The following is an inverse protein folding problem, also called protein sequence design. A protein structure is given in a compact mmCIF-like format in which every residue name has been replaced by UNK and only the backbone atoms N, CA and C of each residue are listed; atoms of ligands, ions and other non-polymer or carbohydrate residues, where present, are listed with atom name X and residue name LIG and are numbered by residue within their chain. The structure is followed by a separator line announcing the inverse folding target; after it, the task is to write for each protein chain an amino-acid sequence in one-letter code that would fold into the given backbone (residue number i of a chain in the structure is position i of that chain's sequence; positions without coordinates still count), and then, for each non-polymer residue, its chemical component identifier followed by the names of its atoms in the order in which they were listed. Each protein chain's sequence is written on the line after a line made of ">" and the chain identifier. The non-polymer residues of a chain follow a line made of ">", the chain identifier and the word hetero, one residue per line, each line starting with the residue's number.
data_IF_985936767778
#
_entry.id   IF_985936767778
#
_cell.length_a   1.000
_cell.length_b   1.000
_cell.length_c   1.000
_cell.angle_alpha   90.00
_cell.angle_beta   90.00
_cell.angle_gamma   90.00
#
_symmetry.space_group_name_H-M   'P 1'
#
loop_
_entity.id
_entity.type
_entity.pdbx_description
1 polymer ?
#
# COMPACT_ATOMS: atom_id res chain seq x y z
N UNK A 1 83.15 -6.88 -71.98
CA UNK A 1 82.36 -7.16 -71.71
C UNK A 1 81.65 -6.24 -70.05
N UNK A 2 80.40 -5.37 -70.47
CA UNK A 2 79.61 -4.57 -69.33
C UNK A 2 78.75 -5.26 -69.44
N UNK A 3 78.04 -5.98 -68.30
CA UNK A 3 76.68 -6.34 -68.24
C UNK A 3 75.97 -5.23 -67.61
N UNK A 4 74.99 -4.84 -68.54
CA UNK A 4 74.18 -4.09 -68.33
C UNK A 4 73.46 -3.85 -66.66
N UNK A 5 74.02 -3.25 -65.82
CA UNK A 5 73.30 -3.32 -64.72
C UNK A 5 72.34 -3.26 -64.15
N UNK A 6 71.13 -2.98 -65.23
CA UNK A 6 69.08 -3.15 -65.12
C UNK A 6 69.23 -4.46 -65.01
N UNK A 7 69.49 -5.37 -65.68
CA UNK A 7 69.47 -6.72 -65.88
C UNK A 7 69.22 -7.83 -64.41
N UNK A 8 69.91 -7.07 -63.81
CA UNK A 8 69.64 -7.94 -62.07
C UNK A 8 68.91 -7.13 -61.67
N UNK A 9 68.31 -5.83 -61.81
CA UNK A 9 67.15 -5.22 -60.94
C UNK A 9 65.53 -5.52 -61.65
N UNK A 10 65.57 -6.23 -62.97
CA UNK A 10 64.54 -6.95 -63.33
C UNK A 10 64.13 -8.00 -62.71
N UNK A 11 65.26 -8.78 -62.67
CA UNK A 11 65.85 -9.98 -62.04
C UNK A 11 65.16 -10.04 -60.70
N UNK A 12 65.54 -8.77 -60.42
CA UNK A 12 65.28 -9.17 -58.41
C UNK A 12 64.25 -8.35 -58.23
N UNK A 13 63.62 -7.83 -59.49
CA UNK A 13 61.91 -7.00 -59.01
C UNK A 13 61.11 -8.22 -59.39
N UNK A 14 61.30 -8.99 -60.18
CA UNK A 14 60.10 -10.21 -60.54
C UNK A 14 60.20 -11.08 -59.25
N UNK A 15 61.57 -11.09 -58.75
CA UNK A 15 61.57 -12.03 -58.02
C UNK A 15 60.69 -11.60 -56.55
N UNK A 16 60.47 -10.34 -56.28
CA UNK A 16 59.90 -9.64 -55.25
C UNK A 16 58.15 -9.14 -55.43
N UNK A 17 58.34 -9.30 -56.67
CA UNK A 17 56.89 -9.39 -57.30
C UNK A 17 55.96 -11.00 -56.87
N UNK A 18 56.82 -12.19 -57.38
CA UNK A 18 56.41 -13.43 -56.79
C UNK A 18 56.07 -13.53 -55.43
N UNK A 19 57.24 -12.89 -54.75
CA UNK A 19 56.94 -12.83 -53.08
C UNK A 19 55.92 -12.65 -52.89
N UNK A 20 55.99 -11.47 -53.48
CA UNK A 20 54.79 -10.32 -52.63
C UNK A 20 53.09 -11.02 -53.26
N UNK A 21 53.26 -11.50 -54.41
CA UNK A 21 51.79 -12.53 -55.17
C UNK A 21 51.65 -13.53 -54.15
N UNK A 22 53.00 -14.12 -53.50
CA UNK A 22 52.87 -15.55 -52.66
C UNK A 22 52.59 -15.06 -51.61
N UNK A 23 52.75 -14.25 -50.69
CA UNK A 23 52.06 -13.56 -49.24
C UNK A 23 50.66 -12.91 -49.54
N UNK A 24 50.04 -12.59 -51.23
CA UNK A 24 48.42 -12.46 -51.16
C UNK A 24 48.15 -13.86 -50.87
N UNK A 25 48.54 -14.52 -51.93
CA UNK A 25 47.98 -15.66 -52.31
C UNK A 25 47.53 -16.53 -51.12
N UNK A 26 48.47 -16.34 -49.69
CA UNK A 26 48.53 -17.25 -48.28
C UNK A 26 47.77 -16.15 -47.81
N UNK A 27 47.48 -15.03 -47.76
CA UNK A 27 46.65 -14.27 -47.06
C UNK A 27 45.18 -14.32 -47.39
N UNK A 28 44.79 -14.79 -49.00
CA UNK A 28 43.24 -14.66 -49.57
C UNK A 28 42.31 -14.97 -48.43
N UNK A 29 42.40 -16.69 -47.81
CA UNK A 29 41.81 -17.42 -47.16
C UNK A 29 41.40 -16.58 -46.02
N UNK A 30 42.32 -16.21 -45.53
CA UNK A 30 41.99 -15.85 -44.06
C UNK A 30 40.78 -14.29 -44.29
N UNK A 31 41.33 -13.76 -45.12
CA UNK A 31 40.08 -12.58 -45.64
C UNK A 31 39.16 -12.83 -45.85
N UNK A 32 39.23 -14.07 -46.89
CA UNK A 32 37.53 -14.45 -46.89
C UNK A 32 36.76 -14.74 -45.94
N UNK A 33 37.17 -16.09 -45.03
CA UNK A 33 37.31 -16.25 -43.45
C UNK A 33 36.60 -15.44 -42.82
N UNK A 34 37.11 -13.95 -43.07
CA UNK A 34 36.56 -12.55 -41.98
C UNK A 34 35.74 -11.94 -42.98
N UNK A 35 35.56 -11.94 -44.13
CA UNK A 35 34.30 -11.71 -44.70
C UNK A 35 33.10 -12.61 -44.15
N UNK A 36 33.56 -13.49 -44.53
CA UNK A 36 32.24 -14.99 -44.38
C UNK A 36 31.81 -15.21 -43.11
N UNK A 37 32.60 -14.71 -42.53
CA UNK A 37 32.25 -14.74 -41.06
C UNK A 37 31.17 -13.31 -40.26
N UNK A 38 32.00 -12.42 -40.92
CA UNK A 38 31.13 -10.95 -40.78
C UNK A 38 29.87 -10.54 -41.31
N UNK A 39 29.54 -11.46 -42.72
CA UNK A 39 28.21 -12.05 -43.19
C UNK A 39 27.43 -12.72 -42.45
N UNK A 40 27.78 -13.89 -42.07
CA UNK A 40 27.79 -14.64 -41.38
C UNK A 40 26.69 -13.54 -39.80
N UNK A 41 27.68 -13.12 -39.06
CA UNK A 41 27.58 -12.19 -37.62
C UNK A 41 26.06 -11.10 -38.28
N UNK A 42 26.20 -10.88 -39.65
CA UNK A 42 25.29 -10.12 -39.97
C UNK A 42 23.79 -10.42 -40.17
N UNK A 43 23.69 -11.51 -41.03
CA UNK A 43 22.61 -12.35 -40.81
C UNK A 43 22.05 -13.17 -39.66
N UNK A 44 22.85 -13.68 -39.08
CA UNK A 44 22.54 -14.36 -37.75
C UNK A 44 21.86 -13.06 -36.74
N UNK A 45 22.40 -12.29 -36.42
CA UNK A 45 22.15 -11.36 -34.70
C UNK A 45 21.73 -10.25 -35.47
N UNK A 46 22.24 -9.52 -36.86
CA UNK A 46 21.78 -8.01 -36.98
C UNK A 46 20.14 -8.29 -37.55
N UNK A 47 20.28 -8.50 -38.66
CA UNK A 47 19.23 -8.45 -39.25
C UNK A 47 18.21 -9.00 -38.86
N UNK A 48 18.00 -10.23 -38.29
CA UNK A 48 16.54 -10.57 -37.27
C UNK A 48 16.19 -9.97 -36.29
N UNK A 49 16.88 -8.70 -35.99
CA UNK A 49 16.46 -7.99 -34.81
C UNK A 49 16.23 -6.35 -35.39
N UNK A 50 16.16 -6.14 -36.50
CA UNK A 50 16.23 -4.94 -37.51
C UNK A 50 14.71 -4.48 -37.00
N UNK A 51 13.40 -5.47 -37.13
CA UNK A 51 12.06 -4.65 -36.69
C UNK A 51 12.12 -5.02 -35.25
N UNK A 52 12.58 -5.95 -34.84
CA UNK A 52 11.99 -5.38 -33.02
C UNK A 52 13.16 -4.36 -32.26
N UNK A 53 13.87 -3.90 -33.36
CA UNK A 53 14.97 -2.80 -32.92
C UNK A 53 14.23 -1.51 -33.49
N UNK A 54 13.39 -1.24 -34.76
CA UNK A 54 12.72 -0.49 -34.72
C UNK A 54 11.45 0.28 -33.99
N UNK A 55 10.74 -1.64 -33.92
CA UNK A 55 9.48 -1.34 -33.35
C UNK A 55 9.73 -0.58 -31.81
N UNK A 56 11.19 -1.31 -30.92
CA UNK A 56 10.99 -0.26 -29.64
C UNK A 56 11.54 1.45 -30.06
N UNK A 57 11.67 1.92 -30.86
CA UNK A 57 12.34 3.19 -31.17
C UNK A 57 10.84 3.74 -31.12
N UNK A 58 10.25 3.01 -32.32
CA UNK A 58 8.29 3.59 -32.96
C UNK A 58 7.91 3.92 -31.48
N UNK A 59 7.72 2.73 -30.77
CA UNK A 59 6.83 2.88 -29.17
C UNK A 59 7.29 3.70 -28.45
N UNK A 60 8.87 3.54 -27.90
CA UNK A 60 9.30 4.90 -27.31
C UNK A 60 8.68 6.28 -27.53
N UNK A 61 9.09 6.61 -29.17
CA UNK A 61 8.26 7.84 -29.63
C UNK A 61 6.80 7.98 -29.37
N UNK A 62 6.07 7.12 -29.95
CA UNK A 62 4.27 7.04 -29.31
C UNK A 62 4.42 6.95 -27.85
N UNK A 63 5.09 6.44 -27.40
CA UNK A 63 4.50 6.94 -26.09
C UNK A 63 5.06 8.46 -25.07
N UNK A 64 5.97 8.77 -25.88
CA UNK A 64 6.54 10.03 -25.43
C UNK A 64 5.71 11.06 -26.03
N UNK A 65 4.99 10.94 -26.65
CA UNK A 65 4.01 11.58 -28.02
C UNK A 65 2.66 11.53 -26.87
N UNK A 66 2.30 10.28 -26.97
CA UNK A 66 1.10 10.44 -25.87
C UNK A 66 1.21 10.87 -24.43
N UNK A 67 1.92 10.83 -23.76
CA UNK A 67 2.60 10.95 -23.03
C UNK A 67 2.60 12.75 -22.65
N UNK A 68 3.00 13.37 -23.71
CA UNK A 68 3.35 14.89 -23.92
C UNK A 68 1.73 15.43 -24.32
N UNK A 69 1.01 15.03 -25.01
CA UNK A 69 -0.62 14.59 -25.40
C UNK A 69 -1.63 14.77 -23.79
N UNK A 70 -0.95 13.91 -23.36
CA UNK A 70 -1.45 13.83 -22.03
C UNK A 70 -1.05 15.16 -21.14
N UNK A 71 -0.29 15.61 -21.08
CA UNK A 71 0.34 16.59 -19.88
C UNK A 71 -0.53 17.57 -20.51
N UNK A 72 -0.23 18.03 -21.97
CA UNK A 72 -0.52 18.79 -22.68
C UNK A 72 -2.23 19.32 -22.73
N UNK A 73 -3.25 18.42 -22.64
CA UNK A 73 -4.83 18.56 -22.20
C UNK A 73 -4.92 18.59 -21.19
N UNK A 74 -4.21 17.65 -20.18
CA UNK A 74 -4.22 18.06 -18.36
C UNK A 74 -3.49 19.44 -18.17
N UNK A 75 -2.98 20.21 -18.72
CA UNK A 75 -1.81 20.75 -18.41
C UNK A 75 -2.66 21.99 -17.33
N UNK A 76 -3.82 22.39 -17.49
CA UNK A 76 -4.40 23.48 -17.04
C UNK A 76 -5.01 22.74 -15.79
N UNK A 77 -5.74 21.63 -15.86
CA UNK A 77 -5.86 21.16 -14.76
C UNK A 77 -4.75 20.89 -13.90
N UNK A 78 -3.57 20.20 -14.08
CA UNK A 78 -2.16 20.43 -12.92
C UNK A 78 -2.09 21.74 -12.25
N UNK A 79 -2.15 22.77 -13.68
CA UNK A 79 -2.07 24.26 -12.28
C UNK A 79 -3.19 24.56 -11.60
N UNK A 80 -4.27 24.85 -12.51
CA UNK A 80 -5.29 24.39 -10.94
C UNK A 80 -5.43 23.77 -9.84
N UNK A 81 -4.59 22.15 -9.75
CA UNK A 81 -4.48 21.45 -8.80
C UNK A 81 -3.19 22.22 -7.74
N UNK A 82 -2.19 21.99 -8.56
CA UNK A 82 -1.13 23.02 -7.62
C UNK A 82 -1.41 24.13 -7.23
N UNK A 83 -2.05 25.16 -7.71
CA UNK A 83 -2.43 26.57 -7.77
C UNK A 83 -3.23 26.80 -6.30
N UNK A 84 -4.44 25.11 -6.56
CA UNK A 84 -5.38 25.26 -4.96
C UNK A 84 -4.92 24.50 -4.15
N UNK A 85 -3.83 23.61 -4.33
CA UNK A 85 -3.32 22.93 -3.39
C UNK A 85 -2.20 23.57 -2.40
N UNK A 86 -1.84 25.08 -2.76
CA UNK A 86 -1.27 25.54 -2.17
C UNK A 86 -1.62 25.81 -0.80
N UNK A 87 -2.70 26.15 -0.34
CA UNK A 87 -3.32 26.45 0.70
C UNK A 87 -3.78 25.20 1.75
N UNK A 88 -4.06 24.39 1.00
CA UNK A 88 -4.26 23.16 1.85
C UNK A 88 -2.65 22.92 2.26
N UNK A 89 -1.48 23.01 1.59
CA UNK A 89 -0.20 22.51 2.04
C UNK A 89 0.08 23.38 2.58
N UNK A 90 0.18 24.86 2.57
CA UNK A 90 0.75 25.67 3.90
C UNK A 90 -0.14 25.42 5.66
N UNK A 91 -1.30 25.30 5.24
CA UNK A 91 -2.11 24.71 6.15
C UNK A 91 -1.72 23.42 6.95
N UNK A 92 -1.38 22.36 5.87
CA UNK A 92 -0.49 21.08 6.63
C UNK A 92 0.83 21.45 6.87
N UNK A 93 1.76 22.31 6.22
CA UNK A 93 2.64 22.80 6.98
C UNK A 93 2.84 23.65 8.56
N UNK A 94 2.12 24.46 8.70
CA UNK A 94 1.14 25.07 9.55
C UNK A 94 1.30 24.11 11.08
N UNK A 95 0.28 22.91 10.58
CA UNK A 95 0.24 22.02 11.56
C UNK A 95 1.19 20.79 11.25
N UNK A 96 2.30 20.70 10.43
CA UNK A 96 3.30 19.56 10.11
C UNK A 96 3.55 19.01 11.78
N UNK A 97 4.04 19.77 12.26
CA UNK A 97 4.32 19.35 13.97
C UNK A 97 3.65 18.75 14.83
N UNK A 98 2.18 19.16 14.61
CA UNK A 98 1.27 18.09 15.35
C UNK A 98 0.70 16.94 14.96
N UNK A 99 1.23 16.63 13.46
CA UNK A 99 0.48 15.33 12.86
C UNK A 99 1.45 14.26 13.01
N UNK A 100 2.49 14.26 13.65
CA UNK A 100 3.12 12.63 14.37
C UNK A 100 2.33 12.93 15.47
N UNK A 101 2.26 13.38 16.40
CA UNK A 101 1.46 12.77 17.47
C UNK A 101 -0.08 12.85 17.46
N UNK A 102 -0.81 13.28 16.49
CA UNK A 102 -2.01 12.98 15.77
C UNK A 102 -2.41 11.45 15.30
N UNK A 103 -0.77 10.82 14.92
CA UNK A 103 -1.01 9.90 14.36
C UNK A 103 -0.52 8.81 14.83
N UNK A 104 0.53 9.14 16.27
CA UNK A 104 1.00 8.07 17.28
C UNK A 104 -0.67 7.79 17.90
N UNK A 105 -1.26 9.06 18.17
CA UNK A 105 -2.68 9.03 19.41
C UNK A 105 -3.31 7.88 18.44
N UNK A 106 -3.59 8.20 17.45
CA UNK A 106 -4.43 7.22 16.34
C UNK A 106 -4.62 6.07 16.45
N UNK A 107 -3.08 5.85 16.56
CA UNK A 107 -2.18 4.19 16.41
C UNK A 107 -2.12 3.56 17.93
N UNK A 108 -1.99 4.28 18.76
CA UNK A 108 -2.45 3.96 20.28
C UNK A 108 -3.78 3.49 20.89
N UNK A 109 -4.39 5.12 19.91
CA UNK A 109 -6.11 4.79 20.35
C UNK A 109 -6.73 3.47 19.88
N UNK A 110 -6.36 2.91 18.43
CA UNK A 110 -6.67 1.68 17.84
C UNK A 110 -6.13 0.16 18.50
N UNK A 111 -5.00 0.34 18.98
CA UNK A 111 -4.60 -0.73 20.27
C UNK A 111 -5.61 -0.76 21.35
N UNK A 112 -5.74 0.09 21.83
CA UNK A 112 -6.76 0.52 23.06
C UNK A 112 -7.88 -0.08 22.81
N UNK A 113 -8.29 0.48 21.94
CA UNK A 113 -9.93 -0.07 21.16
C UNK A 113 -10.11 -1.64 21.04
N UNK A 114 -9.50 -1.88 20.07
CA UNK A 114 -9.14 -3.28 20.18
C UNK A 114 -8.89 -4.05 21.26
N UNK A 115 -8.20 -3.73 22.36
CA UNK A 115 -8.29 -4.41 24.01
C UNK A 115 -9.78 -4.39 24.08
N UNK A 116 -10.55 -3.01 24.61
CA UNK A 116 -11.73 -2.92 24.79
C UNK A 116 -12.72 -3.80 23.67
N UNK A 117 -12.37 -4.21 22.56
CA UNK A 117 -13.61 -4.45 21.97
C UNK A 117 -13.17 -5.34 21.01
N UNK A 118 -12.99 -6.73 21.04
CA UNK A 118 -12.99 -7.60 20.03
C UNK A 118 -11.80 -8.37 19.91
N UNK A 119 -10.28 -7.95 20.92
CA UNK A 119 -9.38 -9.19 21.17
C UNK A 119 -9.64 -9.90 21.91
N UNK A 120 -10.21 -9.59 22.62
CA UNK A 120 -10.63 -10.76 24.06
C UNK A 120 -12.41 -11.79 23.85
N UNK A 121 -12.31 -11.71 22.81
CA UNK A 121 -13.89 -12.08 22.47
C UNK A 121 -14.56 -10.99 21.78
N UNK A 122 -15.58 -11.51 20.98
CA UNK A 122 -17.05 -10.96 20.20
C UNK A 122 -18.12 -9.54 21.41
N UNK A 123 -16.83 -9.37 22.22
CA UNK A 123 -17.73 -8.56 23.65
C UNK A 123 -17.30 -7.31 23.87
N UNK A 124 -17.52 -6.39 24.36
CA UNK A 124 -16.82 -5.04 25.26
C UNK A 124 -16.25 -5.19 26.47
N UNK A 125 -14.77 -5.47 26.77
CA UNK A 125 -14.62 -5.05 28.21
C UNK A 125 -14.24 -3.74 29.07
N UNK A 126 -15.90 -3.59 29.52
CA UNK A 126 -16.40 -2.45 30.67
C UNK A 126 -16.25 -2.74 32.32
N UNK A 127 -15.48 -2.16 32.41
CA UNK A 127 -15.63 -1.87 34.41
C UNK A 127 -16.06 -0.59 34.86
N UNK A 128 -17.42 -0.56 35.31
CA UNK A 128 -17.83 0.45 35.16
C UNK A 128 -17.79 0.61 37.04
N UNK A 129 -17.01 1.49 37.39
CA UNK A 129 -17.24 2.07 38.92
C UNK A 129 -17.96 3.23 39.36
N UNK A 130 -18.96 3.08 39.81
CA UNK A 130 -19.84 4.16 40.37
C UNK A 130 -19.54 4.47 41.34
N UNK A 131 -18.58 5.24 41.70
CA UNK A 131 -18.08 5.50 43.15
C UNK A 131 -19.34 7.15 42.76
N UNK A 132 -20.68 6.82 43.89
CA UNK A 132 -20.59 8.26 43.95
C UNK A 132 -21.44 8.32 45.40
N UNK A 133 -20.09 9.09 46.07
CA UNK A 133 -19.47 9.37 47.45
C UNK A 133 -19.56 11.27 47.47
N UNK A 134 -19.92 11.70 46.71
CA UNK A 134 -19.97 13.42 47.34
C UNK A 134 -21.36 13.80 47.62
N UNK A 135 -21.38 14.44 48.46
CA UNK A 135 -22.55 14.76 49.27
C UNK A 135 -23.10 15.65 48.17
N UNK A 136 -24.90 15.98 48.21
CA UNK A 136 -25.16 17.03 47.20
C UNK A 136 -24.91 17.98 47.57
N UNK A 137 -24.98 18.71 45.92
CA UNK A 137 -24.80 20.06 45.63
C UNK A 137 -26.08 20.52 46.70
N UNK A 138 -25.29 22.14 47.45
CA UNK A 138 -25.89 22.98 48.40
C UNK A 138 -25.55 24.10 47.65
N UNK A 139 -26.71 25.40 47.48
CA UNK A 139 -26.44 26.53 47.28
C UNK A 139 -26.67 27.37 48.85
N UNK A 140 -25.77 28.07 49.15
CA UNK A 140 -24.47 29.07 48.12
C UNK A 140 -23.00 28.24 48.46
N UNK A 141 -23.32 27.38 49.37
CA UNK A 141 -21.79 26.56 49.70
C UNK A 141 -20.83 26.26 48.43
N UNK A 142 -21.62 25.29 47.40
CA UNK A 142 -21.25 25.16 46.96
C UNK A 142 -20.85 25.45 45.31
N UNK A 143 -20.88 26.77 45.13
CA UNK A 143 -20.75 27.77 43.90
C UNK A 143 -19.20 28.34 43.88
N UNK A 144 -19.09 28.28 42.28
CA UNK A 144 -17.44 28.28 42.27
C UNK A 144 -16.73 29.27 42.64
N UNK A 145 -17.25 30.28 43.54
CA UNK A 145 -16.64 31.60 43.93
C UNK A 145 -17.07 31.47 45.24
N UNK A 146 -17.17 30.32 46.32
CA UNK A 146 -17.05 30.31 47.50
C UNK A 146 -15.86 29.62 48.05
N UNK A 147 -15.06 30.58 48.62
CA UNK A 147 -13.64 30.14 49.52
C UNK A 147 -13.50 28.73 50.08
N UNK A 148 -12.79 27.73 49.97
CA UNK A 148 -12.86 27.01 50.45
C UNK A 148 -13.61 25.31 50.08
N UNK A 149 -14.65 25.42 48.67
CA UNK A 149 -14.64 24.90 47.99
C UNK A 149 -13.94 23.86 46.96
N UNK A 150 -13.89 22.98 46.78
CA UNK A 150 -13.03 22.16 46.39
C UNK A 150 -13.27 22.64 44.19
N UNK A 151 -14.98 22.84 43.82
CA UNK A 151 -15.54 23.68 42.72
C UNK A 151 -15.06 24.91 42.51
N UNK A 152 -14.22 25.82 43.59
CA UNK A 152 -13.68 27.37 43.29
C UNK A 152 -12.68 27.34 42.00
N UNK A 153 -13.02 28.23 41.36
CA UNK A 153 -12.14 28.39 40.47
C UNK A 153 -10.23 28.74 40.64
N UNK A 154 -10.13 29.42 42.27
CA UNK A 154 -9.02 29.64 42.42
C UNK A 154 -8.42 28.26 43.23
N UNK A 155 -9.64 26.99 43.61
CA UNK A 155 -8.71 25.93 43.87
C UNK A 155 -8.46 25.12 43.13
N UNK A 156 -8.95 25.03 41.83
CA UNK A 156 -8.60 24.33 40.68
C UNK A 156 -6.97 24.05 40.40
N UNK A 157 -6.61 22.64 40.26
CA UNK A 157 -5.22 22.78 39.68
C UNK A 157 -4.73 23.90 38.60
N UNK A 158 -3.78 24.31 38.63
CA UNK A 158 -3.05 24.23 37.42
C UNK A 158 -2.87 23.66 36.71
N UNK A 159 -4.16 23.48 35.47
CA UNK A 159 -3.85 22.04 35.20
C UNK A 159 -4.65 21.98 33.62
N UNK A 160 -4.41 22.85 32.85
CA UNK A 160 -3.81 22.88 31.59
C UNK A 160 -2.97 23.65 31.38
N UNK A 161 -1.88 23.10 31.05
CA UNK A 161 -0.73 23.94 30.52
C UNK A 161 -0.75 24.51 29.44
N UNK A 162 -1.28 25.43 29.45
CA UNK A 162 -2.08 26.17 28.34
C UNK A 162 -2.74 25.74 27.21
N UNK A 163 -3.34 26.80 26.33
CA UNK A 163 -3.93 25.91 24.54
C UNK A 163 -2.83 25.80 24.04
N UNK A 164 -1.13 25.68 24.40
CA UNK A 164 -0.19 25.34 23.44
C UNK A 164 -0.25 23.91 23.29
N UNK A 165 0.20 23.48 21.66
CA UNK A 165 0.29 22.43 20.98
C UNK A 165 1.07 21.38 21.77
N UNK A 166 0.22 20.30 22.42
CA UNK A 166 1.22 19.76 23.17
C UNK A 166 0.88 18.03 22.30
N UNK A 167 1.69 16.99 22.60
CA UNK A 167 1.44 15.33 22.39
C UNK A 167 0.99 15.14 23.40
N UNK A 168 0.12 14.17 23.25
CA UNK A 168 -0.44 13.60 24.40
C UNK A 168 0.76 12.45 24.86
N UNK A 169 0.59 12.14 26.22
CA UNK A 169 1.92 11.35 26.65
C UNK A 169 1.10 10.12 27.17
N UNK A 170 1.40 9.37 26.45
CA UNK A 170 0.88 7.37 27.08
C UNK A 170 2.49 7.54 28.33
N UNK A 171 1.79 6.45 29.04
CA UNK A 171 2.55 5.56 29.84
C UNK A 171 3.49 4.64 29.29
N UNK A 172 4.35 4.05 29.70
CA UNK A 172 5.41 3.07 29.42
C UNK A 172 4.44 2.20 28.86
N UNK A 173 3.42 1.22 29.63
CA UNK A 173 2.64 0.49 29.82
C UNK A 173 1.96 0.18 28.55
N UNK A 174 1.16 1.69 28.02
CA UNK A 174 0.49 1.86 27.27
C UNK A 174 1.37 1.75 25.44
N UNK A 175 2.60 2.69 25.80
CA UNK A 175 3.55 2.09 24.45
C UNK A 175 4.11 1.07 23.99
N UNK A 176 4.34 0.00 25.34
CA UNK A 176 4.83 -1.75 24.74
C UNK A 176 3.30 -1.87 24.47
N UNK A 177 2.00 -2.09 24.42
CA UNK A 177 0.85 -2.59 23.47
C UNK A 177 1.44 -2.49 22.20
N UNK A 178 1.28 -4.15 22.06
CA UNK A 178 1.12 -4.32 20.55
C UNK A 178 -0.48 -4.72 19.88
N UNK A 179 -0.32 -4.44 18.38
CA UNK A 179 -1.65 -5.04 17.90
C UNK A 179 -1.68 -6.24 18.16
N UNK A 180 -2.75 -6.85 18.03
CA UNK A 180 -3.20 -8.40 18.20
C UNK A 180 -4.29 -8.77 17.37
N UNK A 181 -4.74 -10.08 16.71
CA UNK A 181 -5.53 -10.35 15.72
C UNK A 181 -6.98 -10.36 17.09
N UNK A 182 -8.33 -10.66 16.03
CA UNK A 182 -9.54 -10.83 17.31
C UNK A 182 -9.08 -11.80 17.90
N UNK A 183 -10.20 -11.88 19.01
CA UNK A 183 -10.25 -13.29 20.08
C UNK A 183 -8.81 -14.06 20.25
N UNK A 184 -7.56 -13.19 20.45
CA UNK A 184 -6.63 -13.65 20.61
C UNK A 184 -6.00 -13.63 21.87
N UNK A 185 -6.87 -12.80 22.69
CA UNK A 185 -6.05 -12.49 24.07
C UNK A 185 -6.90 -13.18 25.05
N UNK A 186 -6.77 -13.68 26.37
CA UNK A 186 -7.14 -14.34 27.32
C UNK A 186 -8.29 -13.28 27.74
N UNK A 187 -9.48 -13.59 28.33
CA UNK A 187 -10.15 -12.64 28.77
C UNK A 187 -10.10 -12.84 30.88
N UNK A 188 -9.50 -11.75 31.25
CA UNK A 188 -9.19 -12.05 32.71
C UNK A 188 -10.21 -10.74 33.81
N UNK A 189 -11.57 -11.48 33.48
CA UNK A 189 -12.28 -10.44 34.16
C UNK A 189 -13.49 -11.43 34.66
N UNK A 190 -13.85 -11.03 35.89
CA UNK A 190 -14.92 -11.97 36.56
C UNK A 190 -16.55 -11.51 35.17
N UNK A 191 -16.07 -12.49 34.24
CA UNK A 191 -17.92 -12.44 33.61
C UNK A 191 -18.60 -12.55 34.69
N UNK A 192 -19.87 -11.43 34.49
CA UNK A 192 -21.47 -12.17 34.50
C UNK A 192 -21.50 -13.22 33.44
N UNK A 193 -21.43 -14.38 33.85
CA UNK A 193 -21.19 -15.88 33.61
C UNK A 193 -22.12 -15.86 32.27
N UNK A 194 -20.74 -15.56 31.39
CA UNK A 194 -21.58 -16.22 29.94
C UNK A 194 -23.16 -17.37 30.12
N UNK A 195 -24.10 -17.26 29.48
CA UNK A 195 -24.88 -18.40 29.76
C UNK A 195 -23.84 -19.56 29.22
N UNK A 196 -24.18 -20.67 30.04
CA UNK A 196 -23.12 -22.08 30.28
C UNK A 196 -24.08 -22.57 29.28
N UNK A 197 -24.03 -22.62 28.09
CA UNK A 197 -24.70 -22.89 27.05
C UNK A 197 -23.14 -24.03 25.90
N UNK A 198 -23.46 -24.96 25.51
CA UNK A 198 -22.80 -25.09 24.45
C UNK A 198 -22.63 -24.08 23.46
N UNK A 199 -21.51 -24.24 22.89
CA UNK A 199 -21.25 -23.35 22.02
C UNK A 199 -21.45 -23.98 20.93
N UNK A 200 -22.77 -22.87 20.17
CA UNK A 200 -23.57 -22.99 18.62
C UNK A 200 -22.80 -23.96 17.72
N UNK A 201 -23.43 -25.23 17.39
CA UNK A 201 -22.90 -26.00 16.56
C UNK A 201 -23.02 -25.04 14.95
N UNK A 202 -22.18 -25.66 14.14
CA UNK A 202 -21.50 -24.93 12.86
C UNK A 202 -23.12 -25.27 12.09
N UNK A 203 -23.61 -25.84 11.59
CA UNK A 203 -24.89 -26.05 11.58
C UNK A 203 -26.08 -24.82 12.32
N UNK A 204 -25.97 -25.04 13.71
CA UNK A 204 -26.76 -23.08 13.71
C UNK A 204 -25.90 -22.42 13.65
N UNK A 205 -24.79 -22.06 13.41
CA UNK A 205 -24.47 -20.73 13.11
C UNK A 205 -24.87 -20.67 12.00
N UNK A 206 -24.87 -21.18 10.54
CA UNK A 206 -25.12 -21.70 9.42
C UNK A 206 -26.38 -21.48 9.23
N UNK A 207 -27.39 -21.69 9.71
CA UNK A 207 -28.64 -21.76 9.55
C UNK A 207 -29.11 -20.07 10.49
N UNK A 208 -28.48 -19.39 11.00
CA UNK A 208 -28.64 -18.32 11.32
C UNK A 208 -28.49 -17.60 10.37
N UNK A 209 -26.77 -17.53 9.49
CA UNK A 209 -26.31 -16.84 8.70
C UNK A 209 -27.51 -16.98 7.58
N UNK A 210 -27.98 -18.24 7.21
CA UNK A 210 -29.39 -18.29 6.03
C UNK A 210 -30.13 -17.40 6.44
N UNK A 211 -30.71 -17.72 7.52
CA UNK A 211 -31.97 -16.59 7.72
C UNK A 211 -31.32 -15.31 7.93
N UNK A 212 -30.26 -14.79 8.10
CA UNK A 212 -30.07 -13.36 7.77
C UNK A 212 -30.06 -13.26 6.52
N UNK A 213 -29.45 -13.52 5.38
CA UNK A 213 -28.94 -13.52 4.12
C UNK A 213 -30.67 -12.85 3.29
N UNK A 214 -31.70 -14.23 3.85
CA UNK A 214 -33.06 -13.99 3.35
C UNK A 214 -33.47 -12.68 4.00
N UNK A 215 -33.31 -12.36 5.22
CA UNK A 215 -33.95 -11.17 5.95
C UNK A 215 -33.86 -9.98 4.81
N UNK A 216 -32.23 -9.59 4.52
CA UNK A 216 -31.75 -8.45 3.80
C UNK A 216 -32.03 -8.90 2.48
N UNK A 217 -32.83 -9.80 1.62
CA UNK A 217 -32.79 -10.47 0.82
C UNK A 217 -34.35 -10.10 0.45
N UNK A 218 -34.97 -10.30 1.39
CA UNK A 218 -36.34 -9.75 1.69
C UNK A 218 -37.08 -8.21 1.94
N UNK A 219 -35.47 -7.19 2.72
CA UNK A 219 -35.63 -6.19 2.78
C UNK A 219 -35.71 -5.67 1.50
N UNK A 220 -34.50 -5.90 0.23
CA UNK A 220 -34.02 -5.48 -0.55
C UNK A 220 -35.65 -5.43 -2.14
N UNK A 221 -36.21 -6.35 -1.72
CA UNK A 221 -36.59 -7.13 -2.26
C UNK A 221 -38.09 -6.61 -2.48
N UNK A 222 -38.99 -6.29 -1.14
CA UNK A 222 -39.51 -5.64 -0.70
C UNK A 222 -40.71 -6.72 -0.48
N UNK A 223 -40.66 -8.35 -0.44
CA UNK A 223 -41.24 -9.10 -0.48
C UNK A 223 -40.80 -9.83 1.13
N UNK A 224 -41.77 -10.63 2.12
CA UNK A 224 -42.01 -10.77 2.89
C UNK A 224 -41.31 -12.28 2.50
N UNK A 225 -40.09 -12.88 3.74
CA UNK A 225 -38.88 -13.82 3.82
C UNK A 225 -39.38 -14.96 3.53
N UNK A 226 -40.93 -15.25 3.70
CA UNK A 226 -41.30 -16.71 2.68
C UNK A 226 -41.39 -16.81 1.83
N UNK A 227 -41.30 -15.07 0.77
CA UNK A 227 -41.06 -15.28 -0.77
C UNK A 227 -39.95 -15.21 -0.83
N UNK A 228 -38.93 -14.66 -0.27
CA UNK A 228 -37.57 -15.15 -1.08
C UNK A 228 -37.12 -16.19 -1.72
N UNK A 229 -36.62 -16.14 -2.64
CA UNK A 229 -36.15 -17.08 -3.53
C UNK A 229 -35.07 -17.82 -2.91
N UNK A 230 -34.97 -19.24 -2.92
CA UNK A 230 -33.60 -20.00 -2.67
C UNK A 230 -32.58 -20.06 -3.02
N UNK A 231 -32.45 -19.12 -4.41
CA UNK A 231 -31.18 -19.17 -4.65
C UNK A 231 -30.46 -17.82 -4.28
N UNK A 232 -31.19 -17.08 -3.65
CA UNK A 232 -30.50 -15.45 -3.12
C UNK A 232 -29.60 -16.07 -1.79
N UNK A 233 -30.03 -17.08 -1.13
CA UNK A 233 -28.72 -17.51 -0.04
C UNK A 233 -27.54 -17.81 -0.96
N UNK A 234 -27.48 -18.11 -1.98
CA UNK A 234 -26.41 -18.20 -2.92
C UNK A 234 -25.44 -17.16 -3.24
N UNK A 235 -26.26 -16.31 -3.25
CA UNK A 235 -25.85 -14.78 -3.79
C UNK A 235 -25.48 -13.81 -2.93
N UNK A 236 -26.20 -13.77 -1.66
CA UNK A 236 -25.75 -13.28 -0.36
C UNK A 236 -24.84 -13.93 0.40
N UNK A 237 -24.77 -14.87 1.06
CA UNK A 237 -23.70 -15.98 1.44
C UNK A 237 -22.33 -15.69 1.74
N UNK A 238 -21.86 -14.94 0.35
CA UNK A 238 -20.36 -14.89 0.15
C UNK A 238 -20.23 -14.02 0.54
N UNK A 239 -21.03 -12.41 0.69
CA UNK A 239 -20.91 -11.37 1.26
C UNK A 239 -20.73 -11.81 3.02
N UNK A 240 -21.41 -12.18 3.29
CA UNK A 240 -21.28 -12.28 4.75
C UNK A 240 -20.33 -13.79 5.57
N UNK A 241 -19.70 -14.54 4.41
CA UNK A 241 -18.79 -15.27 4.99
C UNK A 241 -17.22 -14.84 4.31
N UNK A 242 -16.74 -13.66 4.25
CA UNK A 242 -15.57 -13.01 3.73
C UNK A 242 -15.46 -13.62 2.46
N UNK A 243 -15.94 -13.81 1.37
CA UNK A 243 -15.96 -15.05 -0.29
C UNK A 243 -16.16 -16.14 -0.01
N UNK A 244 -16.08 -17.10 0.99
CA UNK A 244 -16.20 -18.57 1.29
C UNK A 244 -17.88 -18.95 0.80
N UNK A 245 -17.44 -19.73 -0.04
CA UNK A 245 -18.50 -21.07 -0.66
C UNK A 245 -18.87 -22.05 -0.39
N UNK A 246 -19.40 -23.13 0.46
CA UNK A 246 -19.16 -24.00 0.43
C UNK A 246 -20.71 -24.53 -0.01
N UNK A 247 -20.36 -25.47 -0.93
CA UNK A 247 -21.41 -26.27 -2.09
C UNK A 247 -21.21 -27.48 -1.48
N UNK A 248 -22.34 -28.26 -1.71
CA UNK A 248 -22.32 -29.43 -0.65
C UNK A 248 -22.27 -30.69 -2.06
#
# INVERSE_FOLDING_TARGET
>A
MKVDPHLDTFTRDIGQFARTTDIYADSAPEILQLLDAAAGISRELLIPQETAFSDVLEQTIATSDDTKQVLATNAQNLIRLSGRSRAVLALLDEYSVALPCFLKGLHTFNILTNRSVGTAGPFTNLIIDVVSNNAPYTNPADLPGTDGNDANNDELPDGIPGWDPHCPRYTDEVLALRDVPPNSQPFNGTAIDPPVGPAPSQAAVDEARAALARALAARSLGVPVAEVPAYTDLLLAPMLTEGEVNVP
#
